data_IF_017120116070
#
_entry.id   IF_017120116070
#
_cell.length_a   1.000
_cell.length_b   1.000
_cell.length_c   1.000
_cell.angle_alpha   90.00
_cell.angle_beta   90.00
_cell.angle_gamma   90.00
#
_symmetry.space_group_name_H-M   'P 1'
#
loop_
_entity.id
_entity.type
_entity.pdbx_description
1 polymer ?
#
# COMPACT_ATOMS: atom_id res chain seq x y z
N UNK A 1 -2.37 -16.14 24.88
CA UNK A 1 -1.64 -16.20 22.98
C UNK A 1 -2.93 -15.26 23.00
N UNK A 2 -2.87 -14.39 22.04
CA UNK A 2 -3.90 -13.40 21.26
C UNK A 2 -2.88 -13.28 19.85
N UNK A 3 -3.93 -13.58 18.64
CA UNK A 3 -3.56 -13.43 17.17
C UNK A 3 -4.20 -12.62 16.91
N UNK A 4 -3.77 -11.36 16.09
CA UNK A 4 -4.16 -10.69 15.45
C UNK A 4 -4.28 -10.94 13.72
N UNK A 5 -5.58 -10.67 13.07
CA UNK A 5 -5.65 -11.15 11.72
C UNK A 5 -5.97 -10.06 11.38
N UNK A 6 -5.94 -9.87 9.71
CA UNK A 6 -5.66 -9.04 8.63
C UNK A 6 -7.17 -8.33 9.02
N UNK A 7 -7.53 -6.95 9.05
CA UNK A 7 -8.79 -6.08 9.28
C UNK A 7 -8.24 -5.15 7.58
N UNK A 8 -9.24 -5.38 6.98
CA UNK A 8 -9.16 -4.65 5.59
C UNK A 8 -9.83 -3.09 5.93
N UNK A 9 -10.72 -2.67 6.78
CA UNK A 9 -11.18 -1.77 7.52
C UNK A 9 -9.84 -0.61 8.00
N UNK A 10 -9.01 -1.21 8.88
CA UNK A 10 -7.99 -0.81 9.29
C UNK A 10 -7.03 -0.40 8.35
N UNK A 11 -6.76 -1.42 7.65
CA UNK A 11 -5.78 -1.25 6.58
C UNK A 11 -6.06 0.09 5.56
N UNK A 12 -7.64 0.22 5.30
CA UNK A 12 -7.95 1.55 4.13
C UNK A 12 -8.13 2.98 4.91
N UNK A 13 -7.82 2.43 6.04
CA UNK A 13 -7.73 3.77 6.80
C UNK A 13 -6.28 4.22 7.05
N UNK A 14 -5.32 2.93 7.55
CA UNK A 14 -3.72 3.32 7.66
C UNK A 14 -3.39 3.55 6.35
N UNK A 15 -3.58 2.83 5.33
CA UNK A 15 -3.03 2.59 4.00
C UNK A 15 -3.73 3.12 2.66
N UNK A 16 -4.60 2.95 3.09
CA UNK A 16 -5.43 2.80 1.53
C UNK A 16 -5.91 4.46 1.09
N UNK A 17 -5.68 5.02 1.78
CA UNK A 17 -5.61 6.63 1.53
C UNK A 17 -4.86 6.87 0.37
N UNK A 18 -3.58 6.48 0.16
CA UNK A 18 -2.33 7.01 -0.67
C UNK A 18 -2.58 6.47 -2.32
N UNK A 19 -3.45 4.97 -2.26
CA UNK A 19 -3.79 4.52 -3.38
C UNK A 19 -4.49 5.41 -3.44
N UNK A 20 -5.78 5.19 -3.12
CA UNK A 20 -6.81 6.05 -3.48
C UNK A 20 -6.49 7.08 -3.80
N UNK A 21 -5.59 8.23 -3.12
CA UNK A 21 -5.23 9.30 -3.77
C UNK A 21 -4.78 9.52 -5.20
N UNK A 22 -3.80 8.86 -5.48
CA UNK A 22 -3.11 8.02 -6.46
C UNK A 22 -3.98 7.86 -7.71
N UNK A 23 -5.15 7.17 -7.62
CA UNK A 23 -6.14 6.68 -8.40
C UNK A 23 -7.32 7.90 -8.46
N UNK A 24 -7.56 8.44 -8.05
CA UNK A 24 -8.51 9.96 -7.83
C UNK A 24 -7.76 10.82 -8.37
N UNK A 25 -6.34 11.04 -8.73
CA UNK A 25 -5.80 11.79 -9.07
C UNK A 25 -5.75 11.37 -11.13
N UNK A 26 -4.95 9.99 -11.08
CA UNK A 26 -5.05 9.34 -12.30
C UNK A 26 -6.40 8.79 -13.18
N UNK A 27 -7.60 8.54 -12.77
CA UNK A 27 -8.42 8.90 -12.94
C UNK A 27 -9.17 9.67 -14.22
N UNK A 28 -9.63 11.20 -13.85
CA UNK A 28 -9.55 12.00 -15.01
C UNK A 28 -8.83 11.95 -15.74
N UNK A 29 -7.41 11.37 -16.07
CA UNK A 29 -6.03 11.82 -17.02
C UNK A 29 -6.95 10.45 -18.02
N UNK A 30 -7.07 9.37 -17.05
CA UNK A 30 -7.50 8.18 -18.57
C UNK A 30 -8.25 8.89 -18.99
N UNK A 31 -9.91 9.09 -18.25
CA UNK A 31 -10.69 9.37 -18.78
C UNK A 31 -10.66 10.47 -19.94
N UNK A 32 -9.75 11.64 -19.72
CA UNK A 32 -9.91 12.46 -20.55
C UNK A 32 -8.74 12.36 -21.77
N UNK A 33 -7.90 10.77 -21.74
CA UNK A 33 -7.50 10.64 -22.66
C UNK A 33 -8.23 9.94 -23.73
N UNK A 34 -9.64 9.00 -23.28
CA UNK A 34 -10.42 8.36 -23.84
C UNK A 34 -11.33 9.40 -24.50
N UNK A 35 -11.68 10.13 -23.75
CA UNK A 35 -12.30 11.37 -24.70
C UNK A 35 -11.58 11.76 -25.85
N UNK A 36 -10.43 12.18 -25.88
CA UNK A 36 -9.56 12.61 -26.99
C UNK A 36 -9.45 12.00 -28.03
N UNK A 37 -9.30 10.17 -27.86
CA UNK A 37 -9.69 9.15 -28.51
C UNK A 37 -10.29 9.04 -29.39
N UNK A 38 -12.09 9.59 -28.96
CA UNK A 38 -13.12 9.58 -29.25
C UNK A 38 -13.33 10.94 -30.18
N UNK A 39 -12.85 12.38 -29.91
CA UNK A 39 -13.11 13.16 -30.67
C UNK A 39 -11.69 12.94 -31.70
N UNK A 40 -10.78 12.45 -31.56
CA UNK A 40 -9.56 12.39 -32.50
C UNK A 40 -10.26 11.20 -33.69
N UNK A 41 -11.53 10.24 -33.65
CA UNK A 41 -12.15 8.97 -34.39
C UNK A 41 -13.14 9.87 -34.97
N UNK A 42 -13.64 10.53 -34.23
CA UNK A 42 -14.84 11.26 -34.96
C UNK A 42 -14.80 12.72 -35.77
N UNK A 43 -13.13 12.67 -36.10
CA UNK A 43 -12.76 13.78 -37.02
C UNK A 43 -12.88 15.43 -36.50
N UNK A 44 -13.50 15.55 -35.38
CA UNK A 44 -13.45 16.72 -34.79
C UNK A 44 -12.25 17.66 -34.80
N UNK A 45 -11.15 16.95 -34.22
CA UNK A 45 -10.28 18.05 -34.67
C UNK A 45 -9.60 18.16 -35.71
N UNK A 46 -9.77 17.64 -36.53
CA UNK A 46 -9.34 17.52 -38.44
C UNK A 46 -10.46 18.73 -39.18
N UNK A 47 -11.44 18.79 -38.83
CA UNK A 47 -12.57 19.72 -39.55
C UNK A 47 -11.96 21.32 -39.39
N UNK A 48 -11.91 21.72 -40.09
CA UNK A 48 -10.85 23.41 -40.11
C UNK A 48 -11.40 24.57 -39.34
N UNK A 49 -12.80 24.22 -38.55
CA UNK A 49 -13.16 25.03 -37.85
C UNK A 49 -12.92 24.95 -36.35
N UNK A 50 -11.85 24.47 -35.89
CA UNK A 50 -11.17 24.24 -34.60
C UNK A 50 -9.98 25.07 -34.51
N UNK A 51 -9.82 25.99 -33.88
CA UNK A 51 -8.79 27.26 -33.63
C UNK A 51 -7.43 26.39 -33.68
N UNK A 52 -6.43 26.68 -34.37
CA UNK A 52 -4.72 25.69 -34.66
C UNK A 52 -4.45 25.86 -32.87
N UNK A 53 -4.67 26.95 -31.97
CA UNK A 53 -4.10 26.39 -30.21
C UNK A 53 -4.45 25.48 -30.03
N UNK A 54 -5.67 24.77 -30.09
CA UNK A 54 -6.44 23.86 -29.33
C UNK A 54 -5.75 22.20 -29.63
N UNK A 55 -5.67 21.99 -31.04
CA UNK A 55 -4.44 20.60 -30.77
C UNK A 55 -3.15 20.77 -29.88
N UNK A 56 -2.57 21.86 -29.95
CA UNK A 56 -1.87 22.14 -29.51
C UNK A 56 -1.54 21.72 -27.52
N UNK A 57 -2.74 22.56 -26.89
CA UNK A 57 -3.33 22.53 -25.90
C UNK A 57 -3.35 20.98 -26.09
N UNK A 58 -4.26 20.11 -26.61
CA UNK A 58 -4.60 18.65 -26.28
C UNK A 58 -3.33 17.97 -26.17
N UNK A 59 -2.51 18.41 -27.42
CA UNK A 59 -1.15 17.25 -27.07
C UNK A 59 -0.37 17.53 -25.90
N UNK A 60 -0.04 18.90 -25.54
CA UNK A 60 0.48 19.31 -24.27
C UNK A 60 0.10 18.22 -22.82
N UNK A 61 -1.80 18.35 -23.00
CA UNK A 61 -2.49 17.76 -21.82
C UNK A 61 -1.82 16.50 -21.85
N UNK A 62 -1.74 15.75 -23.20
CA UNK A 62 -2.16 14.25 -22.99
C UNK A 62 -0.02 13.86 -22.75
N UNK A 63 0.63 14.74 -22.57
CA UNK A 63 1.94 14.24 -22.39
C UNK A 63 1.80 14.70 -21.03
N UNK A 64 1.52 15.49 -20.30
CA UNK A 64 1.96 15.95 -18.60
C UNK A 64 0.89 15.28 -18.45
N UNK A 65 -0.36 15.04 -18.53
CA UNK A 65 -1.23 14.20 -17.76
C UNK A 65 -1.70 12.50 -18.07
N UNK A 66 -2.12 12.51 -19.43
CA UNK A 66 -2.79 11.03 -19.85
C UNK A 66 -1.21 10.34 -19.79
N UNK A 67 -0.57 10.63 -20.20
CA UNK A 67 1.13 9.25 -20.65
C UNK A 67 1.31 9.16 -19.22
N UNK A 68 1.39 9.83 -18.24
CA UNK A 68 1.77 9.36 -16.65
C UNK A 68 0.67 8.72 -16.14
N UNK A 69 -0.64 8.93 -16.25
CA UNK A 69 -1.87 8.15 -15.44
C UNK A 69 -2.11 6.54 -16.22
N UNK A 70 -1.72 6.48 -17.53
CA UNK A 70 -1.96 5.57 -17.73
C UNK A 70 -0.83 4.43 -17.28
N UNK A 71 0.44 4.81 -17.03
CA UNK A 71 1.26 3.84 -16.26
C UNK A 71 1.16 4.31 -14.71
N UNK A 72 0.58 5.42 -14.16
CA UNK A 72 0.72 4.97 -12.26
C UNK A 72 -0.85 4.57 -11.77
N UNK A 73 -1.72 4.33 -12.98
CA UNK A 73 -3.00 3.91 -12.15
C UNK A 73 -2.68 2.77 -12.01
N UNK A 74 -2.26 1.62 -13.45
CA UNK A 74 -2.35 0.01 -12.67
C UNK A 74 -1.13 -0.24 -11.79
N UNK A 75 0.10 0.52 -12.09
CA UNK A 75 1.06 0.52 -10.78
C UNK A 75 0.82 0.64 -9.28
N UNK A 76 -0.18 1.31 -9.27
CA UNK A 76 -1.10 2.03 -7.81
C UNK A 76 -1.91 0.63 -7.39
N UNK A 77 -3.21 0.08 -8.72
CA UNK A 77 -3.79 -0.53 -8.60
C UNK A 77 -2.80 -2.45 -8.17
N UNK A 78 -1.69 -2.61 -8.68
CA UNK A 78 -1.07 -3.73 -8.69
C UNK A 78 -0.22 -3.70 -7.52
N UNK A 79 0.02 -2.32 -6.92
CA UNK A 79 0.77 -2.59 -5.67
C UNK A 79 -0.58 -2.54 -4.23
N UNK A 80 -1.66 -1.80 -4.46
CA UNK A 80 -2.42 -2.29 -3.50
C UNK A 80 -3.13 -3.69 -3.43
N UNK A 81 -3.33 -4.05 -4.35
CA UNK A 81 -3.94 -5.61 -4.09
C UNK A 81 -2.98 -6.44 -3.76
N UNK A 82 -1.51 -6.29 -4.75
CA UNK A 82 -0.48 -7.12 -4.36
C UNK A 82 -0.43 -7.33 -2.52
N UNK A 83 -0.17 -6.06 -2.20
CA UNK A 83 0.12 -5.66 -0.58
C UNK A 83 -0.85 -6.07 -0.21
N UNK A 84 -2.08 -6.09 -0.37
CA UNK A 84 -3.59 -6.50 0.62
C UNK A 84 -3.37 -8.11 0.60
N UNK A 85 -3.68 -8.95 -0.62
CA UNK A 85 -2.98 -10.39 -0.48
C UNK A 85 -1.99 -10.69 0.28
N UNK A 86 -1.12 -10.40 0.25
CA UNK A 86 -0.05 -10.52 1.52
C UNK A 86 -0.41 -10.14 2.69
N UNK A 87 -0.91 -9.14 3.18
CA UNK A 87 -0.94 -8.98 4.64
C UNK A 87 -2.17 -9.52 5.24
N UNK A 88 -3.29 -9.61 4.12
CA UNK A 88 -4.43 -11.45 3.99
C UNK A 88 -3.55 -12.51 5.09
N UNK A 89 -2.64 -12.67 4.64
CA UNK A 89 -2.08 -14.06 5.06
C UNK A 89 -0.61 -13.72 6.30
N UNK A 90 -0.90 -12.41 6.57
CA UNK A 90 -0.15 -12.10 7.77
C UNK A 90 -1.11 -12.45 9.41
N UNK A 91 0.01 -12.26 10.05
CA UNK A 91 -0.78 -12.69 11.47
C UNK A 91 0.28 -11.83 12.62
N UNK A 92 0.35 -11.58 13.33
CA UNK A 92 0.49 -10.96 14.66
C UNK A 92 0.07 -11.88 16.20
N UNK A 93 1.30 -12.72 16.14
CA UNK A 93 0.88 -13.35 17.79
C UNK A 93 1.32 -12.33 18.75
N UNK A 94 0.38 -12.00 19.69
CA UNK A 94 0.79 -11.51 21.12
C UNK A 94 1.32 -12.44 22.69
N UNK A 95 2.24 -12.80 22.63
CA UNK A 95 2.85 -13.29 23.89
C UNK A 95 3.30 -13.04 24.73
N UNK A 96 3.14 -13.50 26.30
CA UNK A 96 3.36 -12.49 27.31
C UNK A 96 4.57 -11.64 27.56
N UNK A 97 5.83 -12.35 26.87
CA UNK A 97 7.08 -11.53 26.59
C UNK A 97 8.00 -11.58 25.36
N UNK A 98 6.83 -11.74 24.73
CA UNK A 98 7.17 -11.56 22.86
C UNK A 98 6.05 -11.44 22.28
N UNK A 99 6.28 -10.66 20.73
CA UNK A 99 5.71 -10.06 20.36
C UNK A 99 6.14 -11.14 18.73
N UNK A 100 4.91 -11.95 17.63
CA UNK A 100 6.21 -12.80 17.07
C UNK A 100 4.84 -12.10 15.53
N UNK A 101 5.66 -11.62 14.50
CA UNK A 101 5.33 -11.14 13.46
C UNK A 101 5.02 -12.02 12.31
N UNK A 102 4.59 -13.01 11.81
CA UNK A 102 4.53 -13.46 10.42
C UNK A 102 4.28 -13.24 9.33
N UNK A 103 5.06 -12.48 9.01
CA UNK A 103 5.12 -11.48 7.54
C UNK A 103 4.73 -12.32 6.31
N UNK A 104 3.85 -12.49 5.34
CA UNK A 104 4.03 -13.37 4.75
C UNK A 104 4.62 -12.40 2.93
N UNK A 105 5.99 -13.24 2.67
CA UNK A 105 6.40 -12.21 1.44
C UNK A 105 6.49 -12.37 0.04
N UNK A 106 5.98 -13.70 -0.19
CA UNK A 106 5.23 -14.03 -1.50
C UNK A 106 4.62 -15.53 -1.58
N UNK A 107 3.26 -15.24 -2.04
CA UNK A 107 2.60 -16.37 -2.85
C UNK A 107 3.23 -17.21 -3.83
N UNK A 108 3.46 -18.29 -2.96
CA UNK A 108 4.37 -19.31 -4.41
C UNK A 108 3.42 -21.03 -4.78
N UNK A 109 2.37 -20.81 -5.53
CA UNK A 109 1.28 -21.54 -6.20
C UNK A 109 0.54 -21.59 -4.88
N UNK A 110 -0.05 -20.30 -4.33
CA UNK A 110 -1.32 -19.99 -3.63
C UNK A 110 -1.00 -20.54 -1.99
N UNK A 111 0.78 -20.85 -1.81
CA UNK A 111 0.98 -21.08 -0.55
C UNK A 111 1.89 -19.57 0.02
N UNK A 112 1.54 -18.97 1.03
CA UNK A 112 2.81 -18.14 1.55
C UNK A 112 3.87 -18.47 1.88
N UNK A 113 4.88 -17.61 1.45
CA UNK A 113 6.13 -17.85 2.49
C UNK A 113 5.76 -17.06 3.67
N UNK A 114 6.50 -17.15 4.94
CA UNK A 114 6.49 -16.18 5.68
C UNK A 114 8.10 -16.25 6.06
N UNK A 115 8.36 -14.63 6.32
CA UNK A 115 9.38 -14.94 6.98
C UNK A 115 8.64 -13.84 9.08
N UNK A 116 9.28 -15.10 9.61
CA UNK A 116 8.43 -15.04 11.34
C UNK A 116 10.41 -13.88 12.05
N UNK A 117 9.51 -12.70 12.45
CA UNK A 117 9.77 -11.80 13.36
C UNK A 117 9.71 -11.92 14.68
N UNK A 118 10.52 -12.45 15.72
CA UNK A 118 10.15 -12.29 17.01
C UNK A 118 10.78 -10.60 17.66
N UNK A 119 10.33 -10.25 18.46
CA UNK A 119 10.24 -8.44 19.25
C UNK A 119 10.33 -9.32 20.51
N UNK A 120 11.39 -8.90 21.43
CA UNK A 120 11.76 -9.50 22.92
C UNK A 120 12.17 -7.75 23.28
N UNK A 121 11.61 -7.62 24.79
CA UNK A 121 12.32 -6.68 25.41
C UNK A 121 11.80 -5.14 24.49
N UNK A 122 10.80 -5.40 24.45
CA UNK A 122 10.07 -4.04 23.75
C UNK A 122 10.04 -2.82 24.23
N UNK A 123 10.66 -1.82 24.23
CA UNK A 123 11.16 -0.10 24.58
C UNK A 123 10.34 0.76 24.23
N UNK A 124 9.53 0.61 23.24
CA UNK A 124 9.58 1.81 22.42
C UNK A 124 8.09 1.38 21.25
N UNK A 125 6.62 1.79 21.12
CA UNK A 125 6.00 1.92 19.94
C UNK A 125 5.81 3.32 19.26
N UNK A 126 6.01 3.33 18.44
CA UNK A 126 5.93 4.72 17.16
C UNK A 126 4.60 4.44 16.59
N UNK A 127 3.68 5.40 15.75
CA UNK A 127 3.17 4.92 14.70
C UNK A 127 3.07 6.37 13.90
N UNK A 128 3.60 5.82 12.79
CA UNK A 128 4.18 6.66 11.75
C UNK A 128 3.79 6.37 10.61
N UNK A 129 3.05 7.11 9.64
CA UNK A 129 2.95 6.78 8.22
C UNK A 129 2.02 6.01 7.79
N UNK A 130 1.14 5.16 8.93
CA UNK A 130 0.40 3.84 8.46
C UNK A 130 1.31 2.57 9.21
N UNK A 131 2.43 2.77 9.77
CA UNK A 131 3.12 1.64 10.30
C UNK A 131 3.25 1.46 11.54
N UNK A 132 2.90 0.63 12.33
CA UNK A 132 3.59 0.38 13.89
C UNK A 132 5.05 0.25 13.95
N UNK A 133 6.20 0.88 14.24
CA UNK A 133 7.48 0.78 14.63
C UNK A 133 7.47 0.29 15.91
N UNK A 134 7.75 -0.76 16.15
CA UNK A 134 8.30 -1.54 17.25
C UNK A 134 9.62 -1.25 17.62
N UNK A 135 9.90 -0.73 18.20
CA UNK A 135 11.22 -0.79 19.00
C UNK A 135 11.94 -1.55 20.34
N UNK A 136 12.77 -2.63 19.83
CA UNK A 136 13.14 -3.50 20.74
C UNK A 136 14.40 -4.60 20.53
N UNK A 137 14.65 -5.63 20.86
CA UNK A 137 15.55 -6.47 20.64
C UNK A 137 14.70 -7.82 19.57
N UNK A 138 14.99 -7.40 18.11
CA UNK A 138 14.04 -8.07 17.36
C UNK A 138 15.48 -9.41 16.28
N UNK A 139 14.37 -10.40 16.16
CA UNK A 139 15.53 -11.24 15.34
C UNK A 139 14.47 -12.17 14.57
N UNK A 140 14.76 -11.68 13.60
CA UNK A 140 14.18 -12.54 11.91
C UNK A 140 14.32 -14.44 12.57
N UNK A 141 13.64 -14.63 12.46
CA UNK A 141 13.88 -16.09 12.83
C UNK A 141 13.80 -17.20 11.94
N UNK A 142 13.75 -16.72 10.35
CA UNK A 142 13.81 -17.32 9.57
C UNK A 142 15.20 -17.30 8.79
N UNK A 143 15.89 -15.55 8.61
CA UNK A 143 16.92 -15.31 8.19
C UNK A 143 18.27 -15.57 9.02
N UNK A 144 17.79 -15.39 10.57
CA UNK A 144 18.93 -15.34 11.69
C UNK A 144 19.94 -14.05 12.30
N UNK A 145 18.45 -12.84 11.50
CA UNK A 145 19.15 -11.63 11.53
C UNK A 145 18.85 -10.97 12.80
N UNK A 146 19.48 -9.73 12.98
CA UNK A 146 19.02 -9.22 14.41
C UNK A 146 18.92 -7.70 13.68
N UNK A 147 17.82 -6.96 14.52
CA UNK A 147 17.55 -5.66 14.12
C UNK A 147 17.35 -4.86 15.91
N UNK A 148 17.24 -3.76 15.70
CA UNK A 148 16.51 -3.09 16.91
C UNK A 148 15.42 -2.37 16.63
N UNK A 149 14.71 -2.58 15.31
CA UNK A 149 13.21 -1.87 14.75
C UNK A 149 12.56 -3.12 14.16
N UNK A 150 11.19 -3.19 14.06
CA UNK A 150 10.22 -3.62 13.16
C UNK A 150 9.25 -3.03 13.18
N UNK A 151 8.75 -2.75 11.67
CA UNK A 151 7.76 -2.04 10.89
C UNK A 151 7.00 -2.73 10.65
N UNK A 152 5.47 -2.89 11.42
CA UNK A 152 4.17 -3.33 10.68
C UNK A 152 3.76 -2.22 10.35
N UNK A 153 2.69 -3.10 9.37
CA UNK A 153 1.46 -1.69 8.60
C UNK A 153 0.55 -1.93 9.87
N UNK A 154 0.05 -0.98 10.08
CA UNK A 154 -1.66 -0.92 10.47
C UNK A 154 -2.49 -1.18 9.36
N UNK A 155 -2.52 -2.69 9.60
CA UNK A 155 -3.40 -3.54 9.09
C UNK A 155 -3.93 -4.48 9.55
N UNK A 156 -4.32 -4.41 10.93
CA UNK A 156 -4.62 -5.99 12.08
C UNK A 156 -5.78 -5.37 12.89
N UNK A 157 -6.53 -6.07 13.01
CA UNK A 157 -7.09 -5.58 13.52
C UNK A 157 -6.76 -5.36 15.12
N UNK A 158 -7.12 -4.91 16.41
CA UNK A 158 -6.77 -4.68 17.69
C UNK A 158 -5.51 -4.40 17.99
N UNK A 159 -4.56 -3.50 16.70
CA UNK A 159 -3.39 -3.04 17.07
C UNK A 159 -2.84 -1.96 18.67
N UNK A 160 -3.86 -1.84 19.06
CA UNK A 160 -3.94 -0.91 20.22
C UNK A 160 -3.38 -1.93 21.28
N UNK A 161 -3.48 -3.25 21.33
CA UNK A 161 -3.01 -4.29 22.49
C UNK A 161 -1.28 -4.14 21.92
N UNK A 162 -0.87 -4.02 20.93
CA UNK A 162 0.69 -3.68 21.14
C UNK A 162 0.95 -2.25 21.68
N UNK A 163 0.14 -1.19 21.41
CA UNK A 163 0.93 0.15 22.48
C UNK A 163 0.69 -0.35 23.70
N UNK A 164 -0.41 -1.20 24.26
CA UNK A 164 -0.69 -1.32 25.82
C UNK A 164 0.75 -1.78 25.79
N UNK A 165 1.04 -3.19 25.48
CA UNK A 165 2.25 -4.07 25.93
C UNK A 165 3.31 -3.44 26.10
N UNK A 166 3.51 -2.04 25.45
CA UNK A 166 4.51 -1.15 25.53
C UNK A 166 4.45 -0.61 26.55
N UNK A 167 3.22 -0.38 27.24
CA UNK A 167 3.31 0.75 28.46
C UNK A 167 3.28 0.11 29.33
N UNK A 168 3.34 -1.83 29.65
CA UNK A 168 3.77 -2.25 30.62
C UNK A 168 4.74 -3.07 31.08
N UNK A 169 5.64 -2.24 29.99
CA UNK A 169 7.34 -3.01 30.65
C UNK A 169 8.44 -1.49 30.16
#
# INVERSE_FOLDING_TARGET
MRTLSFDGGVFDEGNGWIYRRVMNWTLPGLLLGVVMIALINAGVLQSGNVPAIVPKLIALLSVVYVIPSIFAFPTAWYLSTGRTRLYKNSTIDLYKKKIVYHKAEKLVMSKPRYNIYSVTQLRKVDVQRGYYILYGAVTNETSGGSSSELKIPVAFDNMHLILEKARYH
#
